data_IF_722613739176
#
_entry.id   IF_722613739176
#
_cell.length_a   1.000
_cell.length_b   1.000
_cell.length_c   1.000
_cell.angle_alpha   90.00
_cell.angle_beta   90.00
_cell.angle_gamma   90.00
#
_symmetry.space_group_name_H-M   'P 1'
#
loop_
_entity.id
_entity.type
_entity.pdbx_description
1 polymer ?
#
# COMPACT_ATOMS: atom_id res chain seq x y z
N UNK A 1 -43.53 -7.16 0.98
CA UNK A 1 -42.60 -6.32 1.12
C UNK A 1 -41.68 -6.39 0.51
N UNK A 2 -41.33 -5.25 -0.07
CA UNK A 2 -40.30 -5.68 -0.83
C UNK A 2 -39.38 -4.64 -0.16
N UNK A 3 -38.55 -5.53 0.30
CA UNK A 3 -36.92 -5.09 0.57
C UNK A 3 -36.12 -4.25 -0.46
N UNK A 4 -36.57 -2.62 -0.30
CA UNK A 4 -35.55 -1.59 -1.00
C UNK A 4 -34.00 -1.76 -0.13
N UNK A 5 -33.54 -2.96 -1.00
CA UNK A 5 -31.60 -2.86 -0.50
C UNK A 5 -31.85 -1.37 -1.00
N UNK A 6 -31.27 -0.34 -0.45
CA UNK A 6 -30.92 0.81 -0.41
C UNK A 6 -29.02 1.05 -1.20
N UNK A 7 -29.14 0.73 -2.40
CA UNK A 7 -27.72 0.36 -3.15
C UNK A 7 -27.61 2.07 -3.12
N UNK A 8 -26.49 2.24 -2.54
CA UNK A 8 -24.90 3.49 -2.14
C UNK A 8 -25.25 4.26 -3.47
N UNK A 9 -26.44 5.03 -4.08
CA UNK A 9 -26.61 6.08 -5.38
C UNK A 9 -24.93 6.66 -5.26
N UNK A 10 -24.24 6.54 -6.47
CA UNK A 10 -22.77 7.86 -7.07
C UNK A 10 -22.96 8.85 -6.71
N UNK A 11 -24.24 9.33 -6.65
CA UNK A 11 -24.51 10.76 -6.14
C UNK A 11 -24.29 11.71 -4.59
N UNK A 12 -24.53 9.61 -3.92
CA UNK A 12 -24.10 9.98 -2.14
C UNK A 12 -22.73 10.11 -1.56
N UNK A 13 -21.67 9.47 -2.67
CA UNK A 13 -20.15 9.28 -2.59
C UNK A 13 -19.67 10.79 -1.80
N UNK A 14 -19.95 11.80 -2.80
CA UNK A 14 -19.31 13.12 -2.18
C UNK A 14 -20.03 13.33 -0.33
N UNK A 15 -21.43 13.45 0.01
CA UNK A 15 -21.71 13.37 0.98
C UNK A 15 -20.92 12.46 1.85
N UNK A 16 -20.65 11.59 1.74
CA UNK A 16 -20.29 10.60 2.87
C UNK A 16 -18.40 10.59 2.85
N UNK A 17 -17.77 10.87 1.87
CA UNK A 17 -16.38 11.70 1.40
C UNK A 17 -15.85 12.74 3.00
N UNK A 18 -17.03 13.58 2.78
CA UNK A 18 -17.42 14.76 3.34
C UNK A 18 -18.21 14.29 5.23
N UNK A 19 -18.70 13.26 5.49
CA UNK A 19 -18.90 12.63 6.63
C UNK A 19 -18.27 12.18 7.48
N UNK A 20 -17.19 11.36 6.40
CA UNK A 20 -15.42 10.98 6.80
C UNK A 20 -14.83 11.82 7.05
N UNK A 21 -14.75 13.17 6.87
CA UNK A 21 -13.47 14.23 6.81
C UNK A 21 -14.04 14.88 8.10
N UNK A 22 -15.39 14.78 8.53
CA UNK A 22 -15.98 15.25 9.71
C UNK A 22 -15.77 14.10 10.99
N UNK A 23 -15.87 13.45 10.96
CA UNK A 23 -14.95 12.02 11.86
C UNK A 23 -13.75 12.33 12.18
N UNK A 24 -13.12 12.67 11.07
CA UNK A 24 -11.44 13.25 11.61
C UNK A 24 -11.31 13.62 12.44
N UNK A 25 -12.10 15.52 12.37
CA UNK A 25 -12.33 16.28 13.26
C UNK A 25 -12.51 16.05 14.46
N UNK A 26 -12.96 14.79 14.69
CA UNK A 26 -13.70 14.09 16.12
C UNK A 26 -11.86 13.76 17.02
N UNK A 27 -11.54 12.74 16.18
CA UNK A 27 -10.25 12.33 16.24
C UNK A 27 -8.79 12.95 15.94
N UNK A 28 -9.00 13.96 15.78
CA UNK A 28 -7.95 14.85 15.77
C UNK A 28 -6.99 15.12 16.68
N UNK A 29 -5.92 14.51 16.43
CA UNK A 29 -4.46 14.80 17.67
C UNK A 29 -3.73 16.12 17.26
N UNK A 30 -3.76 16.79 17.39
CA UNK A 30 -2.47 18.06 17.41
C UNK A 30 -0.71 17.46 17.07
N UNK A 31 -0.79 17.18 18.61
CA UNK A 31 0.56 16.73 18.79
C UNK A 31 1.22 15.59 18.29
N UNK A 32 0.25 14.69 17.46
CA UNK A 32 0.68 13.44 16.01
C UNK A 32 0.87 13.86 15.33
N UNK A 33 0.29 15.06 14.31
CA UNK A 33 0.42 15.84 13.40
C UNK A 33 1.77 16.49 13.47
N UNK A 34 1.82 17.20 14.39
CA UNK A 34 3.05 17.61 14.47
C UNK A 34 4.27 16.67 14.68
N UNK A 35 4.48 15.91 15.38
CA UNK A 35 5.57 15.10 15.29
C UNK A 35 5.76 14.35 13.83
N UNK A 36 4.76 14.15 13.02
CA UNK A 36 4.88 13.33 12.14
C UNK A 36 5.52 14.64 11.07
N UNK A 37 4.87 16.18 11.12
CA UNK A 37 6.01 17.15 10.62
C UNK A 37 6.87 16.78 10.41
N UNK A 38 7.65 16.83 12.15
CA UNK A 38 8.68 17.21 12.75
C UNK A 38 9.73 15.64 12.54
N UNK A 39 9.37 14.75 11.71
CA UNK A 39 10.01 13.67 11.00
C UNK A 39 9.54 13.64 9.21
N UNK A 40 9.30 14.97 8.82
CA UNK A 40 9.36 14.90 7.54
C UNK A 40 8.49 14.52 6.60
N UNK A 41 7.32 14.09 6.72
CA UNK A 41 6.04 13.81 6.87
C UNK A 41 5.30 15.17 6.47
N UNK A 42 5.50 15.60 5.07
CA UNK A 42 4.66 17.18 5.19
C UNK A 42 3.33 16.52 4.28
N UNK A 43 1.94 16.46 5.02
CA UNK A 43 0.73 16.34 3.61
C UNK A 43 0.29 17.85 4.14
N UNK A 44 -0.78 18.13 2.63
CA UNK A 44 -1.22 19.09 3.26
C UNK A 44 -2.05 19.62 4.43
N UNK A 45 -2.97 18.17 4.23
CA UNK A 45 -4.14 18.25 5.42
C UNK A 45 -3.70 16.84 5.99
N UNK A 46 -3.46 16.64 6.96
CA UNK A 46 -3.06 16.07 8.70
C UNK A 46 -3.85 16.11 9.87
N UNK A 47 -4.96 14.76 10.06
CA UNK A 47 -5.60 15.02 11.03
C UNK A 47 -4.65 14.82 12.74
N UNK A 48 -3.63 14.13 12.19
CA UNK A 48 -3.13 13.13 13.03
C UNK A 48 -3.39 11.69 13.94
N UNK A 49 -4.65 11.38 13.08
CA UNK A 49 -5.06 10.26 13.20
C UNK A 49 -4.57 9.33 13.17
N UNK A 50 -4.44 8.22 14.27
CA UNK A 50 -4.02 6.60 14.19
C UNK A 50 -4.14 5.49 13.30
N UNK A 51 -3.33 4.75 13.32
CA UNK A 51 -3.90 3.90 11.78
C UNK A 51 -4.81 2.53 12.43
N UNK A 52 -4.77 2.38 14.11
CA UNK A 52 -5.65 1.52 14.83
C UNK A 52 -7.57 2.56 14.52
N UNK A 53 -7.05 3.54 14.47
CA UNK A 53 -8.31 4.46 14.96
C UNK A 53 -9.23 4.26 13.21
N UNK A 54 -8.16 4.03 12.06
CA UNK A 54 -8.18 4.32 10.98
C UNK A 54 -9.00 2.89 10.72
N UNK A 55 -8.25 1.98 11.12
CA UNK A 55 -9.07 0.57 10.78
C UNK A 55 -9.81 0.63 11.56
N UNK A 56 -10.47 1.03 12.92
CA UNK A 56 -11.87 1.00 13.02
C UNK A 56 -12.92 1.57 12.32
N UNK A 57 -12.47 2.53 12.28
CA UNK A 57 -13.49 3.36 10.84
C UNK A 57 -13.88 2.60 9.59
N UNK A 58 -12.79 1.43 9.17
CA UNK A 58 -12.88 0.97 7.41
C UNK A 58 -13.94 -0.10 7.81
N UNK A 59 -13.56 -0.59 9.37
CA UNK A 59 -14.42 -1.92 9.32
C UNK A 59 -16.04 -0.79 10.29
N UNK A 60 -16.36 -0.26 10.81
CA UNK A 60 -17.58 0.59 10.90
C UNK A 60 -18.61 1.10 9.60
N UNK A 61 -17.59 1.63 8.31
CA UNK A 61 -17.67 1.57 6.90
C UNK A 61 -18.34 0.45 6.29
N UNK A 62 -17.38 -0.67 6.41
CA UNK A 62 -17.61 -1.51 5.40
C UNK A 62 -18.48 -2.80 6.39
N UNK A 63 -18.89 -2.95 7.74
CA UNK A 63 -20.36 -3.49 8.16
C UNK A 63 -21.35 -2.48 7.93
N UNK A 64 -21.40 -1.33 7.12
CA UNK A 64 -22.70 -0.24 6.99
C UNK A 64 -23.56 -1.61 5.62
N UNK A 65 -24.94 -1.03 6.35
CA UNK A 65 -25.48 -1.83 5.34
C UNK A 65 -25.88 -1.22 4.16
N UNK A 66 -25.69 0.06 4.20
CA UNK A 66 -25.83 0.96 3.37
C UNK A 66 -24.50 0.67 1.90
N UNK A 67 -23.76 0.20 2.27
CA UNK A 67 -22.41 -0.10 1.54
C UNK A 67 -22.44 -1.80 1.00
N UNK A 68 -22.31 -1.24 -0.72
CA UNK A 68 -21.89 -2.37 -1.54
C UNK A 68 -20.87 -2.26 -1.87
N UNK A 69 -19.68 -3.79 -2.58
CA UNK A 69 -18.79 -3.44 -3.09
C UNK A 69 -18.74 -2.72 -4.36
N UNK A 70 -19.79 -2.14 -5.13
CA UNK A 70 -19.68 -1.05 -6.37
C UNK A 70 -19.69 0.41 -5.53
N UNK A 71 -19.91 0.63 -4.08
CA UNK A 71 -19.81 1.68 -3.77
C UNK A 71 -18.81 1.67 -3.14
N UNK A 72 -18.21 1.02 -2.43
CA UNK A 72 -16.75 0.57 -1.82
C UNK A 72 -15.62 1.35 -2.62
N UNK A 73 -15.69 1.04 -4.25
CA UNK A 73 -14.62 1.04 -5.25
C UNK A 73 -15.23 2.78 -5.19
N UNK A 74 -16.31 3.05 -5.43
CA UNK A 74 -16.22 4.45 -5.93
C UNK A 74 -15.67 5.45 -4.50
N UNK A 75 -16.17 4.96 -3.19
CA UNK A 75 -15.89 5.74 -2.30
C UNK A 75 -13.99 5.89 -1.94
N UNK A 76 -13.62 4.80 -2.26
CA UNK A 76 -12.00 4.61 -2.36
C UNK A 76 -11.45 5.48 -3.56
N UNK A 77 -12.00 5.62 -4.76
CA UNK A 77 -11.43 6.25 -5.42
C UNK A 77 -11.83 7.96 -5.11
N UNK A 78 -12.80 8.28 -4.78
CA UNK A 78 -13.22 9.50 -3.94
C UNK A 78 -12.16 10.08 -3.10
N UNK A 79 -12.08 9.50 -2.06
CA UNK A 79 -10.88 9.45 -0.74
C UNK A 79 -9.76 9.33 -1.46
N UNK A 80 -9.10 8.68 -2.39
CA UNK A 80 -8.05 8.90 -3.14
C UNK A 80 -7.44 10.30 -3.64
N UNK A 81 -8.66 11.12 -4.58
CA UNK A 81 -8.63 11.77 -4.78
C UNK A 81 -8.37 13.34 -3.76
N UNK A 82 -8.49 13.11 -2.35
CA UNK A 82 -8.44 13.79 -1.19
C UNK A 82 -7.13 14.16 -1.43
N UNK A 83 -6.62 15.38 -1.03
CA UNK A 83 -5.14 15.49 -0.50
C UNK A 83 -5.16 15.56 1.23
N UNK A 84 -5.76 14.44 1.80
CA UNK A 84 -5.95 14.55 2.86
C UNK A 84 -4.87 13.28 3.28
N UNK A 85 -4.10 12.97 3.95
CA UNK A 85 -3.38 11.78 4.96
C UNK A 85 -4.17 10.62 4.99
N UNK A 86 -5.42 11.34 6.05
CA UNK A 86 -6.14 9.96 6.48
C UNK A 86 -7.38 9.15 4.81
N UNK A 87 -7.63 10.49 4.20
CA UNK A 87 -8.32 10.16 3.20
C UNK A 87 -7.56 8.71 2.32
N UNK A 88 -6.63 9.44 2.33
CA UNK A 88 -5.61 8.17 1.34
C UNK A 88 -5.23 7.09 1.96
N UNK A 89 -5.11 6.99 3.26
CA UNK A 89 -4.96 5.65 4.25
C UNK A 89 -6.12 4.42 3.93
N UNK A 90 -7.28 5.68 4.10
CA UNK A 90 -8.88 4.69 4.04
C UNK A 90 -8.68 4.63 2.58
N UNK A 91 -8.53 5.25 1.46
CA UNK A 91 -8.71 4.68 0.05
C UNK A 91 -7.93 3.30 0.14
N UNK A 92 -6.90 3.20 0.77
CA UNK A 92 -6.38 1.74 0.10
C UNK A 92 -6.98 0.70 1.20
N UNK A 93 -7.63 0.85 2.20
CA UNK A 93 -7.98 -0.15 2.96
C UNK A 93 -9.57 -0.27 2.36
N UNK A 94 -10.34 0.60 1.59
CA UNK A 94 -11.50 0.26 1.26
C UNK A 94 -11.70 -0.07 0.02
N UNK A 95 -10.43 -0.05 -0.81
CA UNK A 95 -10.23 -0.25 -2.24
C UNK A 95 -10.34 -2.05 -2.29
N UNK A 96 -11.26 -2.25 -3.41
CA UNK A 96 -11.81 -3.49 -3.27
C UNK A 96 -10.50 -4.20 -4.30
N UNK A 97 -9.77 -5.10 -4.08
CA UNK A 97 -8.56 -5.85 -4.50
C UNK A 97 -8.93 -6.36 -5.80
N UNK A 98 -9.81 -7.32 -6.11
CA UNK A 98 -10.22 -7.90 -7.03
C UNK A 98 -11.08 -6.81 -8.25
N UNK A 99 -11.53 -5.62 -7.68
CA UNK A 99 -12.03 -5.06 -8.88
C UNK A 99 -11.45 -3.82 -9.17
N UNK A 100 -9.99 -3.45 -9.20
CA UNK A 100 -9.20 -2.61 -9.30
C UNK A 100 -8.52 -2.90 -10.34
N UNK A 101 -8.67 -2.12 -11.38
CA UNK A 101 -8.05 -1.99 -12.96
C UNK A 101 -6.67 -1.65 -12.92
N UNK A 102 -6.04 -2.06 -13.59
CA UNK A 102 -4.18 -1.72 -13.52
C UNK A 102 -3.52 -0.69 -13.95
N UNK A 103 -4.62 0.08 -14.70
CA UNK A 103 -4.21 1.10 -15.08
C UNK A 103 -4.58 2.32 -13.84
N UNK A 104 -5.67 1.97 -12.70
CA UNK A 104 -5.75 2.75 -11.78
C UNK A 104 -4.69 2.47 -10.54
N UNK A 105 -4.04 1.34 -10.42
CA UNK A 105 -3.31 0.98 -10.03
C UNK A 105 -1.60 2.19 -10.62
N UNK A 106 -1.79 2.23 -11.47
CA UNK A 106 -0.76 3.16 -12.02
C UNK A 106 -0.79 4.05 -11.91
N UNK A 107 -2.12 5.19 -11.90
CA UNK A 107 -2.86 6.10 -11.60
C UNK A 107 -2.36 6.83 -10.23
N UNK A 108 -2.64 5.99 -9.30
CA UNK A 108 -2.29 5.36 -8.41
C UNK A 108 -1.03 5.61 -7.76
N UNK A 109 0.26 5.00 -8.48
CA UNK A 109 1.62 4.92 -7.88
C UNK A 109 2.10 6.32 -8.35
N UNK A 110 1.48 6.66 -9.33
CA UNK A 110 2.52 8.47 -9.51
C UNK A 110 1.87 9.43 -8.79
N UNK A 111 0.65 9.51 -8.26
CA UNK A 111 0.50 10.18 -7.35
C UNK A 111 0.48 10.23 -5.64
N UNK A 112 1.72 8.91 -5.19
CA UNK A 112 1.93 8.74 -4.28
C UNK A 112 2.54 9.77 -3.27
N UNK A 113 2.54 10.90 -2.53
CA UNK A 113 2.93 11.87 -1.91
C UNK A 113 3.82 11.69 -0.81
N UNK A 114 4.17 10.32 -0.19
CA UNK A 114 5.33 9.72 0.52
C UNK A 114 5.77 8.73 0.62
N UNK A 115 6.71 8.25 1.34
CA UNK A 115 7.09 6.89 2.12
C UNK A 115 5.79 6.05 2.53
N UNK A 116 5.32 7.06 3.48
CA UNK A 116 4.13 6.41 4.33
C UNK A 116 3.14 5.43 3.44
N UNK A 117 2.20 6.82 2.74
CA UNK A 117 1.52 6.47 1.81
C UNK A 117 2.21 5.12 0.92
N UNK A 118 3.75 4.92 0.38
CA UNK A 118 3.68 4.00 -0.64
C UNK A 118 3.82 2.92 0.33
N UNK A 119 3.98 2.46 1.93
CA UNK A 119 4.01 1.36 2.83
C UNK A 119 2.46 1.08 2.92
N UNK A 120 1.57 2.07 3.11
CA UNK A 120 0.43 2.00 3.58
C UNK A 120 -0.70 0.83 1.72
N UNK A 121 -0.32 1.16 1.17
CA UNK A 121 -1.00 0.98 0.10
C UNK A 121 -0.31 -0.35 -0.51
N UNK A 122 0.95 -0.60 0.09
CA UNK A 122 1.51 -1.73 -0.49
C UNK A 122 1.04 -2.96 0.20
N UNK A 123 0.83 -3.05 1.67
CA UNK A 123 0.27 -3.69 2.74
C UNK A 123 -1.04 -3.62 2.59
N UNK A 124 -1.28 -2.55 2.65
CA UNK A 124 -3.60 -2.90 2.50
C UNK A 124 -3.97 -3.14 1.02
N UNK A 125 -3.25 -3.02 0.00
CA UNK A 125 -3.78 -3.22 -1.18
C UNK A 125 -3.14 -4.00 -2.25
N UNK A 126 -1.76 -3.47 -2.60
CA UNK A 126 -1.42 -3.37 -3.63
C UNK A 126 -0.62 -5.41 -3.49
N UNK A 127 -0.47 -6.04 -2.20
CA UNK A 127 -0.12 -7.56 -1.93
C UNK A 127 -1.49 -8.36 -2.37
N UNK A 128 -2.28 -7.67 -2.68
CA UNK A 128 -3.88 -8.66 -2.89
C UNK A 128 -4.54 -8.49 -4.29
N UNK A 129 -3.85 -7.47 -5.07
CA UNK A 129 -4.07 -7.60 -6.22
C UNK A 129 -3.63 -8.94 -7.27
N UNK A 130 -4.85 -9.28 -7.95
CA UNK A 130 -4.80 -10.92 -8.75
C UNK A 130 -3.64 -10.84 -9.02
N UNK A 131 -2.57 -9.80 -10.00
CA UNK A 131 -1.83 -9.65 -10.81
C UNK A 131 -0.29 -8.98 -10.08
N UNK A 132 -0.35 -8.84 -8.26
CA UNK A 132 0.59 -8.37 -7.45
C UNK A 132 2.06 -9.12 -7.94
N UNK A 133 2.53 -10.21 -8.07
CA UNK A 133 3.76 -10.38 -8.98
C UNK A 133 3.85 -9.65 -9.91
N UNK A 134 3.05 -9.71 -10.74
CA UNK A 134 3.63 -8.59 -12.26
C UNK A 134 3.91 -7.23 -11.93
N UNK A 135 3.08 -6.45 -11.25
CA UNK A 135 3.68 -5.07 -10.61
C UNK A 135 4.60 -5.25 -9.82
N UNK A 136 4.70 -6.15 -8.82
CA UNK A 136 6.17 -5.64 -8.35
C UNK A 136 7.20 -6.17 -8.80
N UNK A 137 7.47 -7.01 -9.83
CA UNK A 137 8.86 -6.92 -10.52
C UNK A 137 8.67 -5.81 -11.58
N UNK A 138 7.72 -5.12 -12.15
CA UNK A 138 7.90 -3.89 -12.56
C UNK A 138 8.57 -2.63 -11.87
N UNK A 139 7.80 -2.58 -10.76
CA UNK A 139 8.11 -1.70 -9.69
C UNK A 139 9.48 -1.51 -8.91
N UNK A 140 10.40 -2.90 -9.22
CA UNK A 140 11.06 -2.82 -8.12
C UNK A 140 12.66 -2.71 -9.51
N UNK A 141 11.91 -3.04 -10.50
CA UNK A 141 13.03 -2.84 -12.12
C UNK A 141 12.94 -0.86 -12.22
N UNK A 142 12.09 -0.39 -11.56
CA UNK A 142 11.99 1.32 -11.75
C UNK A 142 13.28 1.62 -11.56
N UNK A 143 13.13 2.94 -11.74
CA UNK A 143 13.90 4.11 -11.44
C UNK A 143 13.25 5.25 -9.95
N UNK A 144 12.39 5.00 -9.84
CA UNK A 144 11.72 5.75 -8.66
C UNK A 144 11.77 5.25 -7.31
N UNK A 145 11.96 5.75 -6.75
CA UNK A 145 11.67 5.65 -5.14
C UNK A 145 10.56 5.02 -4.37
N UNK A 146 9.51 5.72 -5.03
CA UNK A 146 8.33 4.93 -4.08
C UNK A 146 7.91 3.74 -5.14
N UNK A 147 8.07 3.77 -6.26
CA UNK A 147 7.74 2.41 -7.11
C UNK A 147 8.73 1.14 -6.39
N UNK A 148 9.87 1.75 -6.35
CA UNK A 148 10.95 0.52 -5.70
C UNK A 148 10.96 0.07 -4.22
N UNK A 149 10.51 0.80 -3.75
CA UNK A 149 9.64 0.70 -2.28
C UNK A 149 8.49 0.08 -1.64
N UNK A 150 7.57 -0.28 -2.69
CA UNK A 150 6.45 -0.65 -2.86
C UNK A 150 6.36 -1.72 -3.92
N UNK A 151 7.09 -2.27 -4.70
CA UNK A 151 7.81 -3.56 -5.11
C UNK A 151 8.57 -4.66 -4.52
N UNK A 152 9.16 -3.99 -3.50
CA UNK A 152 9.85 -4.42 -2.16
C UNK A 152 8.87 -4.54 -1.24
N UNK A 153 8.37 -4.47 -0.56
CA UNK A 153 7.16 -4.32 0.52
C UNK A 153 6.00 -5.66 -0.03
N UNK A 154 5.55 -4.94 -1.68
CA UNK A 154 4.79 -6.22 -2.29
C UNK A 154 5.84 -7.60 -2.59
N UNK A 155 6.75 -8.02 -2.46
CA UNK A 155 7.72 -9.08 -2.96
C UNK A 155 7.62 -9.70 -1.39
N UNK A 156 7.75 -8.96 -0.51
CA UNK A 156 8.14 -9.26 0.93
C UNK A 156 7.10 -10.01 1.61
N UNK A 157 5.68 -9.47 0.93
CA UNK A 157 4.63 -9.68 1.79
C UNK A 157 3.92 -11.37 0.60
N UNK A 158 4.02 -11.35 -0.33
CA UNK A 158 4.56 -12.89 -1.00
C UNK A 158 5.31 -14.16 -1.02
N UNK A 159 6.33 -13.66 -0.16
CA UNK A 159 7.13 -14.38 -0.03
C UNK A 159 6.86 -15.15 1.25
N UNK A 160 6.55 -14.04 2.53
CA UNK A 160 5.79 -14.84 3.18
C UNK A 160 4.49 -15.20 3.43
N UNK A 161 4.03 -15.23 2.41
CA UNK A 161 3.03 -16.01 1.98
C UNK A 161 3.16 -17.22 0.92
N UNK A 162 4.50 -17.67 1.31
CA UNK A 162 5.00 -18.74 -0.08
C UNK A 162 4.77 -18.70 -0.82
N UNK A 163 4.90 -17.71 -1.37
CA UNK A 163 4.69 -17.79 -3.03
C UNK A 163 5.99 -17.49 -3.52
N UNK A 164 6.41 -18.60 -4.37
CA UNK A 164 7.60 -19.02 -4.50
C UNK A 164 7.81 -18.08 -6.07
N UNK A 165 8.67 -17.49 -6.77
CA UNK A 165 9.08 -17.14 -7.96
C UNK A 165 9.55 -18.28 -9.19
N UNK A 166 9.28 -18.04 -10.19
CA UNK A 166 9.49 -19.08 -10.90
C UNK A 166 11.30 -18.36 -11.24
N UNK A 167 12.12 -19.24 -11.73
CA UNK A 167 13.64 -19.61 -12.05
C UNK A 167 14.17 -18.30 -12.88
N UNK A 168 13.11 -17.59 -13.77
CA UNK A 168 13.15 -15.92 -14.36
C UNK A 168 12.83 -14.79 -13.17
N UNK A 169 12.15 -14.91 -12.34
CA UNK A 169 11.41 -14.28 -11.64
C UNK A 169 12.81 -14.25 -10.15
N UNK A 170 13.45 -15.68 -10.04
CA UNK A 170 14.41 -15.65 -9.19
C UNK A 170 15.62 -14.69 -9.45
N UNK A 171 16.17 -15.00 -10.79
CA UNK A 171 17.28 -13.89 -11.30
C UNK A 171 17.16 -12.34 -11.51
N UNK A 172 15.94 -12.33 -11.84
CA UNK A 172 15.14 -10.67 -12.31
C UNK A 172 15.44 -10.01 -10.31
N UNK A 173 14.86 -10.82 -10.05
CA UNK A 173 14.88 -10.32 -8.20
C UNK A 173 16.04 -10.60 -7.42
N UNK A 174 17.05 -11.04 -7.57
CA UNK A 174 18.38 -10.91 -7.06
C UNK A 174 19.33 -9.62 -7.97
N UNK A 175 18.85 -9.79 -8.96
CA UNK A 175 19.87 -8.57 -9.80
C UNK A 175 19.21 -6.86 -9.61
N UNK A 176 18.34 -6.88 -9.59
CA UNK A 176 17.33 -5.84 -8.80
C UNK A 176 17.53 -5.33 -7.45
N UNK A 177 17.73 -6.87 -6.77
CA UNK A 177 18.10 -6.27 -5.58
C UNK A 177 19.55 -5.80 -5.01
N UNK A 178 20.33 -6.56 -6.05
CA UNK A 178 21.85 -5.72 -5.73
C UNK A 178 21.32 -4.25 -5.89
N UNK A 179 21.13 -4.19 -7.21
CA UNK A 179 21.23 -2.49 -7.32
C UNK A 179 20.44 -1.60 -6.25
N UNK A 180 19.49 -2.49 -5.87
CA UNK A 180 18.68 -1.59 -4.83
C UNK A 180 19.26 -1.17 -3.95
N UNK A 181 20.39 -2.66 -3.27
CA UNK A 181 20.93 -2.01 -1.89
C UNK A 181 22.20 -1.15 -1.85
N UNK A 182 22.75 -0.89 -3.03
CA UNK A 182 23.36 -0.35 -3.98
C UNK A 182 23.09 1.25 -3.79
N UNK A 183 21.84 1.50 -4.34
CA UNK A 183 20.58 2.95 -4.57
C UNK A 183 20.58 3.31 -3.61
N UNK A 184 20.49 5.05 -3.67
CA UNK A 184 20.49 6.36 -2.91
C UNK A 184 19.64 6.03 -1.94
N UNK A 185 18.41 5.24 -2.01
CA UNK A 185 17.04 5.53 -0.96
C UNK A 185 17.76 4.38 0.03
N UNK A 186 18.03 5.41 1.69
CA UNK A 186 17.63 4.35 2.57
C UNK A 186 16.63 3.53 2.66
N UNK A 187 14.88 4.36 2.08
CA UNK A 187 13.94 3.25 2.43
C UNK A 187 13.81 2.24 2.14
N UNK A 188 14.34 2.33 0.64
CA UNK A 188 14.31 0.99 -0.56
C UNK A 188 15.08 0.30 0.10
N UNK A 189 16.54 0.58 0.54
CA UNK A 189 17.57 -0.13 0.98
C UNK A 189 17.10 -1.15 1.70
N UNK A 190 16.50 -0.66 3.02
CA UNK A 190 15.97 -1.04 4.56
C UNK A 190 14.76 -2.27 3.26
N UNK A 191 13.70 -1.63 2.24
CA UNK A 191 12.92 -2.70 2.02
C UNK A 191 13.19 -3.64 1.39
N UNK A 192 14.40 -3.92 0.53
CA UNK A 192 15.01 -4.95 -0.31
C UNK A 192 15.68 -5.32 0.74
N UNK A 193 16.50 -5.25 1.82
CA UNK A 193 16.98 -5.68 2.73
C UNK A 193 15.60 -7.07 3.62
N UNK A 194 15.09 -6.66 3.69
CA UNK A 194 13.69 -6.97 4.55
C UNK A 194 13.03 -8.11 3.41
N UNK A 195 13.02 -7.65 2.16
CA UNK A 195 12.16 -8.47 1.80
C UNK A 195 13.37 -9.79 1.19
N UNK A 196 15.01 -9.27 0.75
CA UNK A 196 15.85 -10.74 0.80
C UNK A 196 15.73 -11.71 1.99
N UNK A 197 15.48 -11.59 3.20
CA UNK A 197 15.54 -11.77 4.78
C UNK A 197 14.40 -12.85 4.12
N UNK A 198 12.98 -12.53 3.93
CA UNK A 198 11.83 -13.22 3.36
C UNK A 198 11.57 -14.34 1.89
N UNK A 199 12.65 -13.88 1.04
CA UNK A 199 13.43 -14.60 0.40
C UNK A 199 13.64 -15.89 0.16
N UNK A 200 14.91 -15.52 1.35
CA UNK A 200 15.74 -16.82 2.08
C UNK A 200 14.88 -17.94 2.57
N UNK A 201 13.79 -17.15 3.63
CA UNK A 201 13.09 -18.35 4.32
C UNK A 201 11.87 -19.24 3.20
N UNK A 202 12.41 -18.98 2.05
CA UNK A 202 11.42 -19.79 1.19
C UNK A 202 11.91 -20.97 1.06
N UNK A 203 13.00 -21.22 1.71
CA UNK A 203 13.67 -22.77 1.25
C UNK A 203 15.35 -22.84 1.56
N UNK A 204 15.79 -23.57 1.73
CA UNK A 204 17.75 -23.79 1.67
C UNK A 204 18.25 -23.03 0.51
N UNK A 205 17.45 -23.67 -1.11
CA UNK A 205 17.75 -23.52 -2.38
C UNK A 205 17.60 -21.53 -2.22
N UNK A 206 16.90 -20.80 -1.83
CA UNK A 206 16.54 -19.59 -1.65
C UNK A 206 17.78 -19.00 -0.95
N UNK A 207 18.02 -19.47 -0.04
CA UNK A 207 19.24 -19.33 1.38
C UNK A 207 20.07 -18.90 0.59
N UNK A 208 20.91 -19.68 -0.47
CA UNK A 208 21.69 -20.27 -0.85
C UNK A 208 22.33 -19.26 -2.14
N UNK A 209 21.21 -18.97 -2.07
CA UNK A 209 21.04 -17.84 -3.60
C UNK A 209 21.31 -16.70 -2.79
N UNK A 210 20.40 -16.12 -2.21
CA UNK A 210 20.23 -14.74 -1.61
C UNK A 210 22.17 -14.52 -0.90
N UNK A 211 22.52 -15.21 -0.30
CA UNK A 211 23.99 -15.74 0.53
C UNK A 211 25.03 -15.69 -0.69
N UNK A 212 24.51 -16.22 -1.75
CA UNK A 212 25.83 -16.25 -2.84
C UNK A 212 25.61 -14.90 -3.47
N UNK A 213 23.94 -14.24 -3.75
CA UNK A 213 23.92 -12.98 -4.66
C UNK A 213 24.37 -11.91 -3.49
N UNK A 214 24.74 -11.76 -2.02
CA UNK A 214 24.89 -11.10 -1.37
C UNK A 214 26.40 -10.79 -0.54
N UNK A 215 27.27 -12.15 -1.35
CA UNK A 215 28.43 -11.64 -0.39
C UNK A 215 29.11 -10.42 -0.65
N UNK A 216 29.29 -9.75 0.45
CA UNK A 216 29.83 -8.73 0.67
C UNK A 216 28.75 -7.44 1.46
N UNK A 217 27.41 -8.08 1.42
CA UNK A 217 26.83 -7.49 2.32
C UNK A 217 26.35 -8.51 3.92
N UNK A 218 26.14 -7.39 4.88
CA UNK A 218 25.74 -7.89 6.49
C UNK A 218 24.34 -8.71 5.98
N UNK A 219 24.17 -10.21 5.30
CA UNK A 219 23.34 -10.42 5.32
C UNK A 219 23.30 -12.12 5.67
#
# INVERSE_FOLDING_TARGET
MFNKCCVMDKSMVPFKVKEIKQSFRQMMDGAVAQSMRDKGLNYHLNWGATLPRLQEMVKEIANSEELTTVSQYDLAIALWKENVRECKILATMLMPADKILPEVVDIWMEQIPSQEIAEQVAFNLWQHLPFAPEKAFQWIASDKEYDQLCGFHVLTRLFMNHQEPNERGINEYLDQLLVALQGPYMSVRKAALQSAYRFAELGLMYERLAKSALKGFDF
#
